data_IF_874744140658
#
_entry.id   IF_874744140658
#
_cell.length_a   1.000
_cell.length_b   1.000
_cell.length_c   1.000
_cell.angle_alpha   90.00
_cell.angle_beta   90.00
_cell.angle_gamma   90.00
#
_symmetry.space_group_name_H-M   'P 1'
#
loop_
_entity.id
_entity.type
_entity.pdbx_description
1 polymer ?
#
# COMPACT_ATOMS: atom_id res chain seq x y z
N UNK A 1 -31.36 1.49 13.68
CA UNK A 1 -29.86 0.94 13.86
C UNK A 1 -29.70 0.56 12.79
N UNK A 2 -28.68 0.97 12.17
CA UNK A 2 -28.18 1.41 10.90
C UNK A 2 -27.11 0.61 10.64
N UNK A 3 -26.68 -0.65 10.28
CA UNK A 3 -26.03 -1.62 10.14
C UNK A 3 -24.31 -1.21 9.72
N UNK A 4 -23.68 -0.50 10.11
CA UNK A 4 -22.20 -0.53 8.98
C UNK A 4 -21.76 -1.45 9.08
N UNK A 5 -21.94 -2.13 8.24
CA UNK A 5 -21.06 -3.59 7.50
C UNK A 5 -19.63 -3.03 7.08
N UNK A 6 -18.79 -3.18 8.04
CA UNK A 6 -17.58 -3.08 7.35
C UNK A 6 -17.31 -4.25 6.86
N UNK A 7 -17.43 -4.12 4.95
CA UNK A 7 -16.58 -5.24 4.65
C UNK A 7 -15.38 -5.51 4.33
N UNK A 8 -14.75 -6.22 4.99
CA UNK A 8 -13.58 -7.24 5.12
C UNK A 8 -13.20 -7.74 3.62
N UNK A 9 -12.57 -6.82 2.74
CA UNK A 9 -12.44 -7.68 1.49
C UNK A 9 -11.17 -8.36 1.85
N UNK A 10 -11.17 -9.59 1.91
CA UNK A 10 -10.48 -10.94 1.84
C UNK A 10 -9.62 -11.08 0.78
N UNK A 11 -8.29 -10.18 0.09
CA UNK A 11 -7.79 -9.85 -0.77
C UNK A 11 -7.29 -11.18 -0.83
N UNK A 12 -7.35 -12.41 -2.08
CA UNK A 12 -6.87 -13.22 -2.44
C UNK A 12 -5.99 -12.86 -3.32
N UNK A 13 -4.68 -12.15 -2.85
CA UNK A 13 -3.11 -11.75 -3.49
C UNK A 13 -2.43 -13.06 -4.42
N UNK A 14 -2.55 -13.27 -5.58
CA UNK A 14 -1.23 -14.17 -6.66
C UNK A 14 -0.30 -13.70 -7.03
N UNK A 15 0.90 -13.63 -6.22
CA UNK A 15 2.06 -13.07 -6.70
C UNK A 15 3.12 -13.92 -7.38
N UNK A 16 3.22 -13.48 -8.67
CA UNK A 16 4.00 -14.63 -9.62
C UNK A 16 5.30 -14.56 -9.08
N UNK A 17 5.80 -15.70 -8.98
CA UNK A 17 7.52 -15.95 -8.97
C UNK A 17 7.90 -16.01 -10.29
N UNK A 18 9.16 -15.42 -11.03
CA UNK A 18 10.33 -15.45 -11.28
C UNK A 18 11.53 -14.80 -11.53
N UNK A 19 11.91 -16.15 -10.25
CA UNK A 19 13.55 -16.24 -9.27
C UNK A 19 14.32 -16.87 -10.24
N UNK A 20 15.29 -16.14 -11.12
CA UNK A 20 16.39 -16.69 -11.28
C UNK A 20 17.57 -16.87 -10.12
N UNK A 21 18.63 -18.05 -10.12
CA UNK A 21 19.27 -18.52 -9.22
C UNK A 21 21.10 -17.81 -9.73
N UNK A 22 21.09 -16.88 -8.61
CA UNK A 22 22.50 -17.04 -8.31
C UNK A 22 22.84 -16.47 -7.04
N UNK A 23 23.28 -17.56 -6.33
CA UNK A 23 23.78 -17.51 -4.92
C UNK A 23 25.16 -16.27 -4.38
N UNK A 24 24.55 -14.98 -4.08
CA UNK A 24 25.13 -14.30 -3.35
C UNK A 24 23.90 -13.51 -2.23
N UNK A 25 24.46 -14.04 -1.15
CA UNK A 25 23.55 -13.71 -0.10
C UNK A 25 22.87 -12.45 0.15
N UNK A 26 21.68 -12.01 -0.01
CA UNK A 26 21.05 -10.38 0.50
C UNK A 26 21.66 -9.72 1.71
N UNK A 27 22.77 -9.15 1.47
CA UNK A 27 22.98 -8.23 3.09
C UNK A 27 21.68 -7.46 3.79
N UNK A 28 21.47 -8.04 4.71
CA UNK A 28 20.39 -7.46 5.35
C UNK A 28 20.42 -5.87 5.89
N UNK A 29 21.62 -5.66 5.95
CA UNK A 29 21.91 -4.03 6.39
C UNK A 29 21.32 -2.91 4.94
N UNK A 30 21.59 -3.42 3.94
CA UNK A 30 21.22 -3.14 3.12
C UNK A 30 19.74 -2.68 2.86
N UNK A 31 19.02 -3.71 3.21
CA UNK A 31 17.56 -3.40 3.07
C UNK A 31 16.66 -3.47 4.30
N UNK A 32 17.23 -3.32 5.46
CA UNK A 32 16.82 -3.19 6.68
C UNK A 32 15.98 -1.97 6.48
N UNK A 33 15.41 -1.27 7.00
CA UNK A 33 14.35 0.05 7.84
C UNK A 33 13.24 0.21 6.76
N UNK A 34 12.66 1.39 6.54
CA UNK A 34 11.48 1.77 5.65
C UNK A 34 11.87 2.28 4.86
N UNK A 35 10.50 2.10 3.94
CA UNK A 35 10.54 1.78 2.44
C UNK A 35 9.70 2.74 2.24
N UNK A 36 8.84 3.85 1.49
CA UNK A 36 8.12 4.22 0.62
C UNK A 36 7.87 4.00 -0.73
N UNK A 37 6.00 4.34 -1.09
CA UNK A 37 6.26 4.04 -2.27
C UNK A 37 6.64 5.34 -3.19
N UNK A 38 7.82 4.95 -3.97
CA UNK A 38 7.99 6.25 -5.10
C UNK A 38 7.12 6.40 -6.29
N UNK A 39 6.89 5.07 -6.75
CA UNK A 39 6.02 5.15 -8.07
C UNK A 39 5.30 3.28 -8.16
N UNK A 40 3.84 3.69 -8.80
CA UNK A 40 3.08 2.58 -9.13
C UNK A 40 2.71 2.77 -10.68
N UNK A 41 3.54 1.63 -11.43
CA UNK A 41 3.22 1.73 -12.60
C UNK A 41 3.69 2.63 -13.88
N UNK A 42 4.82 3.42 -13.21
CA UNK A 42 6.35 3.95 -13.55
C UNK A 42 5.81 5.68 -13.11
N UNK A 43 4.52 5.69 -12.57
CA UNK A 43 4.26 7.09 -12.35
C UNK A 43 4.34 7.15 -10.48
N UNK A 44 4.71 8.54 -10.26
CA UNK A 44 4.76 8.68 -8.90
C UNK A 44 3.55 8.77 -8.13
N UNK A 45 3.78 8.68 -6.76
CA UNK A 45 2.46 8.21 -6.05
C UNK A 45 0.88 9.52 -5.91
N UNK A 46 1.44 10.83 -6.08
CA UNK A 46 0.63 11.87 -6.43
C UNK A 46 0.05 11.38 -7.11
N UNK A 47 0.56 11.36 -8.95
CA UNK A 47 -0.29 11.45 -9.93
C UNK A 47 -1.01 10.06 -10.36
N UNK A 48 -0.25 9.15 -9.59
CA UNK A 48 -1.33 7.64 -9.68
C UNK A 48 -2.45 7.78 -9.19
N UNK A 49 -2.37 8.50 -7.78
CA UNK A 49 -3.81 8.60 -6.74
C UNK A 49 -4.87 9.60 -7.22
N UNK A 50 -4.15 10.50 -8.24
CA UNK A 50 -5.02 11.82 -8.76
C UNK A 50 -6.01 11.16 -9.98
N UNK A 51 -5.26 10.12 -11.02
CA UNK A 51 -6.10 9.22 -11.86
C UNK A 51 -6.85 8.07 -10.97
N UNK A 52 -7.00 7.83 -9.76
CA UNK A 52 -7.75 7.12 -9.20
C UNK A 52 -8.88 7.98 -7.91
N UNK A 53 -8.98 9.32 -8.42
CA UNK A 53 -9.82 10.25 -7.74
C UNK A 53 -9.46 10.26 -6.24
N UNK A 54 -8.45 10.12 -5.86
CA UNK A 54 -8.02 10.07 -4.49
C UNK A 54 -6.86 11.14 -3.81
N UNK A 55 -6.59 10.84 -2.77
CA UNK A 55 -4.96 11.43 -1.95
C UNK A 55 -3.78 11.08 -2.18
N UNK A 56 -2.60 11.32 -2.36
CA UNK A 56 -1.35 10.48 -2.41
C UNK A 56 -1.47 9.55 -1.48
N UNK A 57 -1.69 9.76 -0.01
CA UNK A 57 -2.01 9.28 1.47
C UNK A 57 -2.72 8.22 0.69
N UNK A 58 -3.49 7.72 0.07
CA UNK A 58 -4.75 6.42 -0.19
C UNK A 58 -3.83 5.61 -1.05
N UNK A 59 -2.83 5.67 -1.52
CA UNK A 59 -1.90 5.17 -2.16
C UNK A 59 -0.56 4.36 -1.71
N UNK A 60 0.19 5.08 -0.94
CA UNK A 60 1.30 5.26 -0.44
C UNK A 60 1.31 3.89 0.79
N UNK A 61 2.54 3.27 0.44
CA UNK A 61 2.19 2.12 1.69
C UNK A 61 4.20 2.82 2.23
N UNK A 62 3.79 2.20 3.66
CA UNK A 62 5.64 2.21 4.17
C UNK A 62 5.97 0.97 4.72
N UNK A 63 7.06 0.54 4.64
CA UNK A 63 7.04 -1.07 4.28
C UNK A 63 8.90 -0.73 5.29
N UNK A 64 8.47 -1.44 6.53
CA UNK A 64 9.74 -1.25 7.43
C UNK A 64 10.23 -3.11 7.68
N UNK A 65 11.48 -3.05 7.02
CA UNK A 65 11.76 -4.78 6.94
C UNK A 65 12.68 -4.66 8.14
N UNK A 66 13.02 -5.57 8.28
CA UNK A 66 14.11 -6.25 9.71
C UNK A 66 14.40 -7.86 9.46
N UNK A 67 15.78 -8.32 10.35
CA UNK A 67 15.51 -10.01 9.90
C UNK A 67 14.69 -10.95 10.10
N UNK A 68 13.71 -10.35 11.22
CA UNK A 68 11.94 -11.59 11.49
C UNK A 68 11.24 -10.97 11.34
N UNK A 69 10.83 -9.92 11.62
CA UNK A 69 9.35 -9.03 11.08
C UNK A 69 9.71 -7.65 9.68
N UNK A 70 8.54 -7.88 9.38
CA UNK A 70 7.89 -6.61 8.25
C UNK A 70 6.75 -6.21 8.61
N UNK A 71 7.13 -5.16 8.76
CA UNK A 71 5.31 -4.17 8.80
C UNK A 71 5.19 -3.57 7.30
N UNK A 72 4.01 -3.29 6.84
CA UNK A 72 3.24 -2.36 6.14
C UNK A 72 2.34 -1.73 6.61
N UNK A 73 2.63 0.15 6.86
CA UNK A 73 1.65 0.66 7.64
C UNK A 73 0.95 1.50 5.93
N UNK A 74 -0.40 2.05 6.26
CA UNK A 74 -1.30 2.78 4.85
C UNK A 74 -2.15 2.95 6.15
N UNK A 75 -3.17 3.97 4.79
CA UNK A 75 -4.32 4.82 5.64
C UNK A 75 -5.31 3.50 6.18
N UNK A 76 -5.49 2.33 5.70
CA UNK A 76 -6.22 1.34 6.41
C UNK A 76 -5.48 1.23 7.56
N UNK A 77 -4.73 1.38 7.68
CA UNK A 77 -3.86 -0.02 9.49
C UNK A 77 -2.13 0.16 9.30
N UNK A 78 -2.01 -1.01 10.28
CA UNK A 78 -0.36 -1.53 9.89
C UNK A 78 -0.90 -3.19 9.86
N UNK A 79 -0.19 -3.78 8.75
CA UNK A 79 -0.46 -5.27 8.88
C UNK A 79 1.17 -5.47 9.40
N UNK A 80 1.40 -6.83 9.95
CA UNK A 80 2.93 -7.58 10.35
C UNK A 80 2.62 -9.06 9.76
N UNK A 81 4.14 -9.47 9.58
CA UNK A 81 4.63 -10.95 9.59
C UNK A 81 5.82 -10.89 9.39
N UNK A 82 5.97 -12.17 8.62
CA UNK A 82 7.34 -12.60 8.79
C UNK A 82 8.51 -12.68 7.21
N UNK A 83 9.88 -12.12 7.95
CA UNK A 83 10.71 -11.91 6.61
C UNK A 83 11.39 -13.01 6.27
N UNK A 84 11.70 -13.13 5.15
CA UNK A 84 12.59 -14.44 4.54
C UNK A 84 13.33 -13.83 3.59
N UNK A 85 14.89 -13.80 3.91
CA UNK A 85 16.19 -13.29 2.93
C UNK A 85 16.22 -14.77 2.10
N UNK A 86 16.40 -14.07 1.07
CA UNK A 86 16.69 -14.82 0.02
C UNK A 86 17.81 -14.09 -0.68
N UNK A 87 18.57 -15.28 -1.61
CA UNK A 87 19.74 -14.54 -2.29
C UNK A 87 19.40 -13.57 -3.33
N UNK A 88 17.93 -13.58 -3.90
CA UNK A 88 17.80 -12.25 -5.10
C UNK A 88 16.40 -11.50 -4.61
N UNK A 89 16.11 -11.74 -3.67
CA UNK A 89 14.83 -10.83 -2.70
C UNK A 89 14.14 -11.24 -1.68
N UNK A 90 13.52 -10.27 -0.78
CA UNK A 90 13.21 -10.54 0.43
C UNK A 90 11.48 -10.99 0.16
N UNK A 91 11.38 -12.38 0.84
CA UNK A 91 10.07 -12.84 0.67
C UNK A 91 9.12 -12.05 2.44
N UNK A 92 8.19 -11.35 1.80
CA UNK A 92 7.45 -11.11 3.12
C UNK A 92 6.17 -11.76 2.87
N UNK A 93 5.95 -12.36 4.34
CA UNK A 93 4.39 -13.00 4.29
C UNK A 93 3.52 -12.20 5.49
N UNK A 94 2.58 -10.98 4.77
CA UNK A 94 1.80 -10.13 5.48
C UNK A 94 0.13 -10.52 5.07
N UNK A 95 -0.22 -11.25 6.89
CA UNK A 95 -1.84 -11.28 6.67
C UNK A 95 -2.11 -12.52 5.28
N UNK A 96 -1.14 -13.44 5.37
CA UNK A 96 -1.11 -14.54 4.76
C UNK A 96 -0.63 -14.65 3.09
N UNK A 97 -0.55 -12.93 2.87
CA UNK A 97 -0.38 -12.90 1.62
C UNK A 97 1.46 -12.68 1.10
N UNK A 98 1.61 -13.67 0.18
CA UNK A 98 3.23 -13.43 -0.14
C UNK A 98 3.88 -12.19 -0.81
N UNK A 99 4.47 -11.37 -0.43
CA UNK A 99 5.49 -10.20 -1.14
C UNK A 99 6.42 -9.90 -1.65
N UNK A 100 6.70 -10.82 -2.83
CA UNK A 100 8.04 -10.92 -3.27
C UNK A 100 8.86 -9.57 -3.46
N UNK A 101 9.79 -8.91 -2.81
CA UNK A 101 10.37 -7.85 -2.77
C UNK A 101 11.83 -8.30 -3.41
N UNK A 102 12.19 -7.16 -4.15
CA UNK A 102 13.40 -7.35 -5.34
C UNK A 102 13.86 -5.95 -4.88
N UNK A 103 15.18 -6.04 -4.31
CA UNK A 103 16.15 -5.16 -4.01
C UNK A 103 17.13 -5.12 -5.30
N UNK A 104 17.27 -3.44 -5.72
CA UNK A 104 18.01 -3.28 -6.86
C UNK A 104 19.13 -2.54 -5.89
N UNK A 105 20.22 -2.53 -6.08
CA UNK A 105 21.84 -2.33 -5.19
C UNK A 105 22.02 -1.09 -6.45
N UNK A 106 21.85 -1.00 -7.60
CA UNK A 106 22.03 0.52 -8.52
C UNK A 106 22.17 1.64 -8.14
N UNK A 107 19.77 1.10 -7.89
CA UNK A 107 19.01 2.32 -7.32
C UNK A 107 18.95 2.86 -6.18
N UNK A 108 19.29 1.73 -5.89
CA UNK A 108 18.63 1.43 -3.50
C UNK A 108 17.37 1.85 -3.83
N UNK A 109 16.67 0.72 -4.28
CA UNK A 109 14.63 0.70 -4.51
C UNK A 109 14.42 -0.72 -4.07
N UNK A 110 13.47 -1.06 -3.35
CA UNK A 110 12.55 -1.94 -3.73
C UNK A 110 11.47 -2.28 -4.15
N UNK A 111 11.34 -3.23 -5.38
CA UNK A 111 9.90 -3.35 -5.98
C UNK A 111 9.43 -5.09 -5.81
N UNK A 112 7.98 -4.99 -6.02
CA UNK A 112 7.26 -5.90 -6.14
C UNK A 112 6.05 -5.53 -7.39
N UNK A 113 5.60 -6.94 -8.20
CA UNK A 113 4.52 -6.85 -8.58
C UNK A 113 3.68 -7.77 -8.49
N UNK A 114 2.54 -7.07 -8.44
CA UNK A 114 0.95 -7.55 -7.57
C UNK A 114 0.30 -7.91 -8.83
N UNK A 115 -0.62 -8.92 -9.19
CA UNK A 115 -1.46 -9.29 -10.01
C UNK A 115 -3.07 -9.23 -9.16
N UNK A 116 -3.67 -8.37 -9.18
CA UNK A 116 -5.30 -8.21 -8.63
C UNK A 116 -6.91 -7.95 -9.97
N UNK A 117 -7.35 -8.93 -10.35
CA UNK A 117 -8.56 -8.50 -11.17
C UNK A 117 -8.06 -8.25 -12.26
N UNK A 118 -7.14 -8.98 -12.50
CA UNK A 118 -6.59 -8.99 -14.23
C UNK A 118 -5.80 -7.99 -14.42
N UNK A 119 -5.70 -6.91 -13.46
CA UNK A 119 -4.71 -5.91 -13.73
C UNK A 119 -3.12 -6.03 -12.70
N UNK A 120 -2.11 -5.59 -13.64
CA UNK A 120 -0.57 -6.03 -12.84
C UNK A 120 0.00 -4.42 -12.34
N UNK A 121 0.04 -4.34 -11.39
CA UNK A 121 0.72 -2.62 -10.42
C UNK A 121 2.26 -3.53 -10.15
N UNK A 122 2.88 -2.69 -10.69
CA UNK A 122 4.42 -2.18 -10.25
C UNK A 122 5.01 -1.26 -9.60
N UNK A 123 4.98 -2.08 -8.13
CA UNK A 123 5.56 -0.83 -6.97
C UNK A 123 7.08 -0.74 -7.09
N UNK A 124 7.48 0.25 -6.83
CA UNK A 124 8.83 0.84 -6.25
C UNK A 124 8.73 2.14 -5.29
N UNK A 125 9.50 1.32 -4.22
CA UNK A 125 9.98 1.80 -3.19
C UNK A 125 11.13 2.65 -2.66
N UNK A 126 11.19 3.86 -2.47
CA UNK A 126 12.36 4.27 -2.05
C UNK A 126 12.92 4.43 -0.46
N UNK A 127 13.60 4.49 0.18
CA UNK A 127 14.24 4.64 1.45
C UNK A 127 13.55 5.58 1.69
N UNK A 128 13.37 5.47 3.28
CA UNK A 128 12.43 6.30 4.02
C UNK A 128 11.01 6.43 4.91
N UNK A 129 10.75 7.38 5.23
CA UNK A 129 9.34 6.84 6.14
C UNK A 129 8.28 8.17 5.24
N UNK A 130 6.96 7.96 5.14
CA UNK A 130 6.05 8.70 4.16
C UNK A 130 4.45 9.05 6.20
N UNK A 131 4.94 10.65 6.21
CA UNK A 131 3.79 10.87 6.45
C UNK A 131 2.22 10.94 6.33
N UNK A 132 1.70 9.85 6.65
CA UNK A 132 0.36 10.01 6.47
C UNK A 132 -0.47 10.78 6.77
N UNK A 133 0.02 11.76 7.79
CA UNK A 133 -0.95 13.65 8.29
C UNK A 133 -0.94 14.72 7.62
N UNK A 134 0.30 14.62 6.12
CA UNK A 134 0.07 15.40 5.52
C UNK A 134 -1.12 15.11 4.43
N UNK A 135 -1.32 14.15 3.88
CA UNK A 135 -2.20 13.96 2.75
C UNK A 135 -3.62 13.58 3.01
N UNK A 136 -4.41 13.87 4.56
CA UNK A 136 -5.57 13.96 5.67
C UNK A 136 -6.45 15.34 4.87
N UNK A 137 -6.11 15.76 3.75
CA UNK A 137 -7.08 16.74 3.25
C UNK A 137 -8.51 15.86 3.07
N UNK A 138 -9.77 16.00 3.62
CA UNK A 138 -11.03 15.29 3.14
C UNK A 138 -11.23 15.84 1.80
N UNK A 139 -11.20 14.95 0.59
CA UNK A 139 -12.24 15.32 -0.44
C UNK A 139 -13.06 15.89 0.10
N UNK A 140 -13.26 17.41 -0.09
CA UNK A 140 -14.50 18.92 0.12
C UNK A 140 -15.41 17.56 -1.08
N UNK A 141 -16.48 16.91 -0.67
CA UNK A 141 -17.90 16.72 -1.31
C UNK A 141 -18.36 18.03 -1.23
N UNK A 142 -18.44 18.87 -2.26
CA UNK A 142 -18.91 19.64 -3.30
C UNK A 142 -19.83 19.70 -3.26
N UNK A 143 -20.97 19.74 -2.67
CA UNK A 143 -22.30 20.12 -2.58
C UNK A 143 -23.63 18.98 -2.92
N UNK A 144 -24.56 18.88 -1.74
CA UNK A 144 -25.82 18.88 -1.49
C UNK A 144 -26.23 19.82 -0.59
N UNK A 145 -27.15 20.81 -1.19
CA UNK A 145 -27.56 21.98 -0.50
C UNK A 145 -28.45 21.14 0.89
N UNK A 146 -28.43 22.09 1.71
CA UNK A 146 -29.40 22.51 2.80
C UNK A 146 -30.87 22.34 1.82
N UNK A 147 -31.51 20.81 1.78
CA UNK A 147 -33.22 21.22 1.69
C UNK A 147 -33.91 21.61 2.57
N UNK A 148 -33.89 22.66 3.15
CA UNK A 148 -34.93 23.11 4.33
C UNK A 148 -36.39 22.36 3.89
N UNK A 149 -36.52 21.95 5.17
CA UNK A 149 -37.78 20.94 5.08
C UNK A 149 -38.85 21.86 6.98
N UNK A 150 -38.94 23.12 5.96
CA UNK A 150 -40.29 23.99 6.14
C UNK A 150 -40.89 23.32 6.01
N UNK A 151 -42.60 23.32 6.63
CA UNK A 151 -43.52 23.16 6.20
C UNK A 151 -44.18 21.55 6.46
N UNK A 152 -44.85 21.19 7.38
CA UNK A 152 -46.57 20.73 7.62
C UNK A 152 -47.17 21.27 9.06
N UNK A 153 -47.89 22.08 8.95
CA UNK A 153 -48.37 22.11 10.00
C UNK A 153 -49.46 21.28 10.71
N UNK A 154 -50.35 21.69 12.04
CA UNK A 154 -51.09 21.19 12.33
C UNK A 154 -52.38 20.42 11.92
N UNK A 155 -53.30 19.25 12.43
CA UNK A 155 -54.46 19.14 13.03
C UNK A 155 -55.38 18.91 11.85
N UNK A 156 -55.82 17.80 12.02
CA UNK A 156 -57.19 17.59 12.28
C UNK A 156 -57.35 16.22 12.92
#
# INVERSE_FOLDING_TARGET
MKKTVRVAIALMLVAVMALALTACGLDINKVAGKWHVKTINGKNAADFAAELGTVEAGVQKVVEISEKETSMTSLSGVVKGETQIRSNGIEVTLDGALFPFKYDESSDTLSYTLEQDGTRYEYVYTKGDFDFSAGSAPAADEGYAEEDYSDYEEEY
#
